data_IF_619728471132
#
_entry.id   IF_619728471132
#
_cell.length_a   1.000
_cell.length_b   1.000
_cell.length_c   1.000
_cell.angle_alpha   90.00
_cell.angle_beta   90.00
_cell.angle_gamma   90.00
#
_symmetry.space_group_name_H-M   'P 1'
#
loop_
_entity.id
_entity.type
_entity.pdbx_description
1 polymer ?
#
# COMPACT_ATOMS: atom_id res chain seq x y z
N UNK A 1 -64.64 -30.85 8.60
CA UNK A 1 -63.49 -30.10 7.71
C UNK A 1 -62.10 -29.65 8.87
N UNK A 2 -61.11 -30.33 8.81
CA UNK A 2 -59.86 -29.88 9.52
C UNK A 2 -58.94 -28.98 8.80
N UNK A 3 -58.55 -27.72 8.54
CA UNK A 3 -57.50 -26.94 8.37
C UNK A 3 -56.36 -27.19 8.61
N UNK A 4 -55.34 -27.55 8.26
CA UNK A 4 -54.10 -27.75 8.61
C UNK A 4 -53.37 -26.51 8.49
N UNK A 5 -52.60 -25.43 9.04
CA UNK A 5 -51.84 -24.55 8.70
C UNK A 5 -50.48 -25.11 9.29
N UNK A 6 -49.98 -24.77 8.06
CA UNK A 6 -48.67 -25.35 7.76
C UNK A 6 -47.56 -24.08 7.80
N UNK A 7 -47.19 -23.52 8.68
CA UNK A 7 -46.09 -22.97 9.40
C UNK A 7 -44.86 -23.02 8.71
N UNK A 8 -44.28 -22.70 7.58
CA UNK A 8 -42.67 -23.02 6.93
C UNK A 8 -42.01 -21.94 7.69
N UNK A 9 -41.26 -22.70 8.54
CA UNK A 9 -39.79 -21.79 9.38
C UNK A 9 -39.02 -21.49 8.67
N UNK A 10 -38.78 -20.43 8.08
CA UNK A 10 -37.84 -19.90 6.88
C UNK A 10 -36.80 -19.46 8.30
N UNK A 11 -35.62 -19.76 8.25
CA UNK A 11 -34.47 -20.10 8.66
C UNK A 11 -33.70 -19.18 8.00
N UNK A 12 -33.62 -18.13 7.97
CA UNK A 12 -32.04 -16.77 7.65
C UNK A 12 -30.84 -17.49 8.08
N UNK A 13 -30.28 -18.72 7.24
CA UNK A 13 -28.85 -18.18 7.65
C UNK A 13 -28.30 -17.08 7.01
N UNK A 14 -27.96 -16.41 7.82
CA UNK A 14 -27.34 -15.13 7.80
C UNK A 14 -25.79 -15.35 7.42
N UNK A 15 -25.34 -15.39 6.46
CA UNK A 15 -23.74 -16.03 5.77
C UNK A 15 -23.01 -14.53 6.50
N UNK A 16 -22.54 -14.64 7.93
CA UNK A 16 -21.66 -13.97 8.27
C UNK A 16 -20.41 -14.06 7.50
N UNK A 17 -20.31 -12.85 6.35
CA UNK A 17 -18.92 -12.68 5.63
C UNK A 17 -18.25 -12.64 7.33
N UNK A 18 -16.81 -12.99 7.37
CA UNK A 18 -15.39 -13.12 7.87
C UNK A 18 -14.95 -11.84 7.30
N UNK A 19 -14.70 -10.62 7.75
CA UNK A 19 -13.87 -9.85 7.57
C UNK A 19 -12.94 -10.19 7.23
N UNK A 20 -12.03 -10.69 6.12
CA UNK A 20 -10.64 -11.00 6.22
C UNK A 20 -9.80 -10.37 6.81
N UNK A 21 -8.87 -10.02 7.76
CA UNK A 21 -8.40 -9.01 8.18
C UNK A 21 -7.01 -8.93 7.10
N UNK A 22 -7.11 -8.54 5.63
CA UNK A 22 -5.87 -8.55 4.84
C UNK A 22 -5.06 -7.53 4.93
N UNK A 23 -3.60 -7.86 5.80
CA UNK A 23 -2.66 -6.69 5.58
C UNK A 23 -2.75 -5.41 4.55
N UNK A 24 -3.28 -4.37 5.22
CA UNK A 24 -3.22 -2.89 4.85
C UNK A 24 -2.37 -2.22 4.86
N UNK A 25 -2.27 -1.20 4.10
CA UNK A 25 -1.10 -0.24 3.75
C UNK A 25 -1.21 0.73 5.21
N UNK A 26 -2.33 0.66 5.77
CA UNK A 26 -2.59 1.30 7.24
C UNK A 26 -1.59 0.76 8.29
N UNK A 27 -0.96 -0.68 8.08
CA UNK A 27 -0.45 -1.28 8.76
C UNK A 27 1.00 -0.09 9.10
N UNK A 28 1.33 0.13 7.97
CA UNK A 28 2.24 1.17 7.42
C UNK A 28 2.37 3.17 7.95
N UNK A 29 1.06 3.11 8.14
CA UNK A 29 0.48 4.69 8.33
C UNK A 29 -0.24 4.36 9.56
N UNK A 30 0.01 4.10 10.95
CA UNK A 30 -1.19 4.44 12.43
C UNK A 30 -1.59 5.57 12.80
N UNK A 31 -1.35 6.20 12.03
CA UNK A 31 -2.09 7.97 12.42
C UNK A 31 -2.91 8.08 11.05
N UNK A 32 -2.94 7.29 10.25
CA UNK A 32 -3.70 7.58 9.39
C UNK A 32 -2.78 8.47 7.71
N UNK A 33 -1.30 8.70 7.97
CA UNK A 33 -0.88 9.65 7.24
C UNK A 33 0.39 8.41 6.27
N UNK A 34 -0.29 8.75 5.02
CA UNK A 34 0.28 7.55 3.78
C UNK A 34 1.67 8.27 3.83
N UNK A 35 2.35 6.95 3.40
CA UNK A 35 3.87 7.22 2.66
C UNK A 35 4.74 8.40 3.89
N UNK A 36 4.32 7.94 5.47
CA UNK A 36 5.21 8.91 6.49
C UNK A 36 4.80 10.28 6.24
N UNK A 37 3.81 10.77 5.05
CA UNK A 37 3.64 12.24 4.91
C UNK A 37 5.17 13.02 3.54
N UNK A 38 5.23 11.72 2.89
CA UNK A 38 5.80 12.26 1.99
C UNK A 38 5.11 12.29 0.59
N UNK A 39 5.66 13.50 -0.36
CA UNK A 39 5.17 13.39 -1.56
C UNK A 39 5.27 12.59 -2.45
N UNK A 40 4.26 11.94 -3.10
CA UNK A 40 4.37 10.79 -4.10
C UNK A 40 4.80 11.59 -5.49
N UNK A 41 4.74 12.20 -5.65
CA UNK A 41 4.96 12.72 -7.36
C UNK A 41 6.76 13.35 -6.92
N UNK A 42 6.86 13.82 -5.43
CA UNK A 42 8.46 14.10 -5.71
C UNK A 42 9.40 13.09 -5.67
N UNK A 43 8.96 11.80 -5.52
CA UNK A 43 9.55 10.78 -5.44
C UNK A 43 10.38 10.53 -6.76
N UNK A 44 9.45 11.23 -7.98
CA UNK A 44 10.11 11.11 -9.38
C UNK A 44 10.70 11.46 -9.76
N UNK A 45 10.58 13.12 -9.04
CA UNK A 45 11.39 14.05 -9.59
C UNK A 45 13.15 14.00 -9.08
N UNK A 46 14.06 14.93 -10.17
CA UNK A 46 15.65 14.73 -9.28
C UNK A 46 16.20 15.51 -7.99
N UNK A 47 14.80 15.92 -7.30
CA UNK A 47 14.89 16.43 -5.84
C UNK A 47 14.82 15.19 -5.09
N UNK A 48 14.42 14.22 -5.00
CA UNK A 48 14.04 13.08 -4.12
C UNK A 48 12.85 13.49 -3.57
N UNK A 49 12.33 12.60 -2.52
CA UNK A 49 11.34 12.52 -1.59
C UNK A 49 11.64 13.95 -0.76
N UNK A 50 10.05 14.57 -0.75
CA UNK A 50 9.89 16.00 -0.18
C UNK A 50 8.58 15.85 0.91
N UNK A 51 8.76 16.56 1.92
CA UNK A 51 8.03 16.73 2.89
C UNK A 51 6.57 16.80 2.02
N UNK A 52 5.32 16.08 2.52
CA UNK A 52 4.18 16.89 2.06
C UNK A 52 3.56 18.01 2.71
N UNK A 53 2.67 18.89 2.86
CA UNK A 53 2.03 19.87 3.58
C UNK A 53 0.72 19.40 3.38
N UNK A 54 0.32 19.83 5.12
CA UNK A 54 -1.31 19.35 5.19
C UNK A 54 -2.43 20.62 4.40
N UNK A 55 -2.13 21.58 3.92
CA UNK A 55 -2.62 21.89 3.03
C UNK A 55 -2.94 21.65 1.44
N UNK A 56 -2.31 20.68 1.58
CA UNK A 56 -2.04 20.01 0.01
C UNK A 56 -2.15 18.66 0.03
N UNK A 57 -3.61 17.94 0.75
CA UNK A 57 -3.47 16.82 1.09
C UNK A 57 -4.98 16.03 -0.12
N UNK A 58 -4.80 14.82 -0.01
CA UNK A 58 -5.78 13.74 -0.58
C UNK A 58 -6.11 12.68 -0.15
N UNK A 59 -7.33 12.31 0.27
CA UNK A 59 -7.90 11.03 0.71
C UNK A 59 -8.25 9.84 -0.02
N UNK A 60 -7.31 8.50 0.41
CA UNK A 60 -7.84 7.63 -0.16
C UNK A 60 -8.64 6.33 0.76
N UNK A 61 -9.54 6.30 0.42
CA UNK A 61 -10.05 5.22 1.33
C UNK A 61 -9.63 5.90 3.12
N UNK A 62 -8.85 5.05 3.72
CA UNK A 62 -8.43 5.84 5.30
C UNK A 62 -7.43 5.92 5.39
N UNK A 63 -6.56 6.66 4.28
CA UNK A 63 -5.40 7.28 4.19
C UNK A 63 -5.20 8.67 3.68
N UNK A 64 -4.51 9.50 4.21
CA UNK A 64 -4.34 10.87 3.61
C UNK A 64 -3.09 11.12 3.15
N UNK A 65 -2.82 11.78 1.63
CA UNK A 65 -1.69 11.31 0.84
C UNK A 65 -1.44 12.82 1.21
N UNK A 66 0.10 13.49 1.40
CA UNK A 66 0.25 14.61 1.56
C UNK A 66 1.19 14.99 0.13
N UNK A 67 1.13 16.46 0.06
CA UNK A 67 1.79 17.36 -1.41
C UNK A 67 2.79 18.04 -1.09
N UNK A 68 3.87 18.62 -1.82
CA UNK A 68 4.90 19.63 -1.07
C UNK A 68 4.08 21.09 -1.73
N UNK A 69 3.09 20.96 -2.81
CA UNK A 69 2.40 21.97 -3.37
C UNK A 69 1.04 21.20 -4.16
N UNK A 70 0.20 22.58 -4.75
CA UNK A 70 -0.66 22.40 -5.02
C UNK A 70 -0.82 21.69 -6.56
N UNK A 71 0.34 21.74 -7.27
CA UNK A 71 0.74 21.45 -8.75
C UNK A 71 1.21 19.97 -8.52
N UNK A 72 1.51 19.58 -7.41
CA UNK A 72 2.26 17.98 -7.63
C UNK A 72 0.86 17.35 -6.74
N UNK A 73 -0.24 18.07 -6.44
CA UNK A 73 -1.22 17.28 -6.01
C UNK A 73 -2.20 17.14 -7.24
N UNK A 74 -2.36 18.43 -8.39
CA UNK A 74 -2.66 17.93 -9.60
C UNK A 74 -2.35 17.06 -10.34
N UNK A 75 -0.92 16.82 -10.24
CA UNK A 75 0.35 15.85 -11.12
C UNK A 75 -0.70 14.64 -10.90
N UNK A 76 -0.63 14.90 -9.23
CA UNK A 76 -1.09 13.18 -8.65
C UNK A 76 -2.59 13.05 -9.49
N UNK A 77 -3.06 13.89 -9.00
CA UNK A 77 -4.94 13.48 -9.39
C UNK A 77 -5.17 13.12 -10.64
N UNK A 78 -4.16 13.36 -11.41
CA UNK A 78 -4.09 13.57 -13.12
C UNK A 78 -4.03 11.64 -13.29
N UNK A 79 -3.26 10.80 -12.39
CA UNK A 79 -2.08 10.00 -12.70
C UNK A 79 -2.37 9.12 -11.35
N UNK A 80 -3.25 8.63 -10.40
CA UNK A 80 -2.69 8.58 -9.33
C UNK A 80 -2.20 7.06 -9.43
N UNK A 81 -2.73 6.32 -10.14
CA UNK A 81 -2.03 4.58 -10.29
C UNK A 81 -0.14 5.04 -10.57
N UNK A 82 -0.06 6.13 -11.35
CA UNK A 82 1.22 6.20 -11.66
C UNK A 82 2.11 6.08 -10.57
N UNK A 83 1.36 7.50 -9.34
CA UNK A 83 2.38 7.68 -8.08
C UNK A 83 2.19 6.60 -7.10
N UNK A 84 1.11 6.41 -7.12
CA UNK A 84 0.70 5.24 -5.91
C UNK A 84 2.14 4.19 -5.53
N UNK A 85 2.60 3.94 -4.49
CA UNK A 85 3.72 3.22 -4.06
C UNK A 85 3.33 1.80 -4.59
N UNK A 86 4.38 0.97 -5.45
CA UNK A 86 3.81 -0.37 -5.18
C UNK A 86 3.90 -1.69 -3.93
N UNK A 87 3.07 -2.45 -4.51
CA UNK A 87 2.96 -3.07 -2.83
C UNK A 87 2.29 -2.39 -1.94
N UNK A 88 1.54 -1.37 -1.79
CA UNK A 88 0.42 -0.71 -1.08
C UNK A 88 1.62 0.14 0.06
N UNK A 89 2.85 0.51 -0.56
CA UNK A 89 3.77 1.04 0.32
C UNK A 89 4.73 -0.36 1.45
N UNK A 90 4.28 -1.29 1.27
CA UNK A 90 4.87 -2.03 1.96
C UNK A 90 6.40 -2.49 1.41
N UNK A 91 7.75 -2.84 2.10
CA UNK A 91 9.01 -3.25 1.73
C UNK A 91 9.15 -4.26 0.90
N UNK A 92 9.41 -3.47 -1.04
CA UNK A 92 9.34 -4.40 -1.66
C UNK A 92 10.09 -5.90 -1.61
N UNK A 93 11.40 -5.64 -0.77
CA UNK A 93 12.25 -6.90 -0.25
C UNK A 93 11.74 -7.64 0.85
N UNK A 94 11.25 -7.13 1.60
CA UNK A 94 10.95 -8.18 2.67
C UNK A 94 9.72 -8.94 2.29
N UNK A 95 9.06 -8.24 1.23
CA UNK A 95 7.47 -8.88 0.93
C UNK A 95 8.10 -9.52 -0.37
N UNK A 96 9.29 -9.77 -0.64
CA UNK A 96 9.69 -11.00 -1.61
C UNK A 96 10.26 -11.62 -0.99
N UNK A 97 10.22 -11.94 0.09
CA UNK A 97 11.12 -12.92 1.19
C UNK A 97 10.03 -13.66 2.24
N UNK A 98 8.48 -12.99 1.37
CA UNK A 98 7.35 -13.69 2.13
C UNK A 98 7.05 -12.58 3.57
N UNK A 99 7.27 -11.33 4.09
CA UNK A 99 7.31 -10.97 4.95
C UNK A 99 6.47 -9.26 4.61
N UNK A 100 5.77 -8.98 5.56
CA UNK A 100 5.51 -7.58 5.55
C UNK A 100 5.90 -6.95 6.58
N UNK A 101 6.50 -5.70 5.83
CA UNK A 101 7.72 -4.54 6.48
C UNK A 101 7.12 -3.37 6.21
N UNK A 102 7.60 -2.46 7.02
CA UNK A 102 7.19 -1.15 6.50
C UNK A 102 8.09 -0.50 6.48
N UNK A 103 8.34 0.62 5.51
CA UNK A 103 9.68 0.68 4.67
C UNK A 103 10.41 2.21 5.53
N UNK A 104 11.51 2.59 5.34
CA UNK A 104 11.88 3.65 5.46
C UNK A 104 11.60 4.39 4.48
N UNK A 105 10.85 5.54 4.46
CA UNK A 105 10.54 6.22 3.30
C UNK A 105 11.50 6.82 2.73
N UNK A 106 12.48 7.43 3.07
CA UNK A 106 13.09 7.80 2.07
C UNK A 106 14.30 6.89 1.55
N UNK A 107 14.27 5.54 1.60
CA UNK A 107 14.68 4.27 1.52
C UNK A 107 14.13 3.76 0.03
N UNK A 108 14.24 4.36 -1.31
CA UNK A 108 13.17 4.07 -2.63
C UNK A 108 14.45 3.52 -3.63
N UNK A 109 13.24 3.40 -4.45
CA UNK A 109 13.86 3.25 -5.88
C UNK A 109 12.18 3.45 -7.04
N UNK A 110 12.55 4.14 -7.89
CA UNK A 110 11.84 4.11 -9.05
C UNK A 110 12.54 3.24 -9.89
N UNK A 111 11.41 2.50 -10.54
CA UNK A 111 11.66 1.11 -11.34
C UNK A 111 10.98 0.70 -12.46
N UNK A 112 11.58 1.26 -13.83
CA UNK A 112 10.05 1.00 -14.37
C UNK A 112 8.92 1.68 -14.43
N UNK A 113 9.25 3.19 -13.87
CA UNK A 113 8.53 4.14 -13.56
C UNK A 113 6.95 3.65 -12.20
N UNK A 114 7.67 2.57 -11.66
CA UNK A 114 7.50 2.27 -9.88
C UNK A 114 7.94 2.86 -9.10
N UNK A 115 6.86 3.19 -8.20
CA UNK A 115 7.73 3.27 -6.92
C UNK A 115 7.95 1.98 -5.82
N UNK A 116 9.12 2.02 -5.77
CA UNK A 116 9.09 0.74 -4.90
C UNK A 116 10.05 1.42 -3.35
N UNK A 117 9.42 1.04 -1.99
CA UNK A 117 9.93 1.58 -0.48
C UNK A 117 10.53 0.18 -0.44
N UNK A 118 11.45 0.18 0.67
CA UNK A 118 12.49 -0.53 1.39
C UNK A 118 12.54 -0.20 2.59
N UNK A 119 12.72 -1.20 3.64
CA UNK A 119 13.02 -1.63 4.64
C UNK A 119 14.84 -0.50 4.82
N UNK A 120 15.18 -0.19 5.97
CA UNK A 120 16.24 -0.14 6.99
C UNK A 120 16.14 -0.54 8.20
N UNK A 121 16.56 -1.42 8.51
CA UNK A 121 16.84 -2.07 9.71
C UNK A 121 18.25 -2.23 9.89
N UNK A 122 18.99 -1.55 11.29
CA UNK A 122 20.08 -2.26 11.82
C UNK A 122 21.56 -2.16 10.36
N UNK A 123 22.19 -3.20 10.24
CA UNK A 123 22.64 -3.16 9.18
C UNK A 123 22.16 -4.01 7.53
N UNK A 124 20.54 -3.93 7.60
CA UNK A 124 20.04 -4.86 6.77
C UNK A 124 19.62 -3.44 5.62
N UNK A 125 19.61 -3.41 4.35
CA UNK A 125 19.16 -2.39 3.70
C UNK A 125 18.58 -3.21 2.79
N UNK A 126 16.98 -3.20 2.83
CA UNK A 126 16.41 -3.50 1.21
C UNK A 126 16.37 -3.42 0.05
N UNK A 127 16.38 -2.58 -0.20
CA UNK A 127 17.35 -1.66 -2.29
C UNK A 127 18.46 -1.83 -2.06
N UNK A 128 19.64 -2.57 -1.62
CA UNK A 128 20.96 -3.25 -1.33
C UNK A 128 20.25 -5.01 -1.85
N UNK A 129 19.77 -5.40 -0.97
CA UNK A 129 19.15 -6.79 -1.20
C UNK A 129 18.34 -6.91 -2.49
N UNK A 130 17.47 -5.80 -2.96
CA UNK A 130 16.27 -6.00 -4.30
C UNK A 130 17.82 -5.48 -5.66
N UNK A 131 18.41 -4.93 -5.43
CA UNK A 131 19.61 -5.02 -6.07
C UNK A 131 20.27 -5.86 -6.97
N UNK A 132 20.11 -6.70 -5.86
CA UNK A 132 21.15 -7.87 -5.95
C UNK A 132 20.92 -9.15 -6.88
N UNK A 133 19.43 -9.03 -7.09
CA UNK A 133 18.25 -10.12 -8.06
C UNK A 133 17.32 -8.93 -8.40
N UNK A 134 17.19 -8.31 -9.12
CA UNK A 134 16.07 -7.56 -8.90
C UNK A 134 14.97 -7.60 -9.71
N UNK A 135 15.24 -9.12 -11.02
CA UNK A 135 14.37 -9.79 -11.56
C UNK A 135 13.36 -10.83 -10.49
N UNK A 136 14.45 -11.80 -9.85
CA UNK A 136 14.05 -12.94 -8.86
C UNK A 136 13.39 -11.95 -7.58
N UNK A 137 13.48 -11.16 -7.08
CA UNK A 137 12.77 -10.16 -5.87
C UNK A 137 11.89 -9.67 -6.88
N UNK A 138 11.50 -9.22 -7.59
CA UNK A 138 10.21 -8.79 -8.14
C UNK A 138 9.03 -10.01 -8.50
N UNK A 139 9.65 -10.99 -9.16
CA UNK A 139 8.84 -12.24 -9.53
C UNK A 139 7.99 -12.60 -8.14
N UNK A 140 8.76 -12.66 -6.96
CA UNK A 140 8.20 -13.22 -5.75
C UNK A 140 8.19 -12.21 -5.36
N UNK A 141 7.85 -10.98 -5.10
CA UNK A 141 7.34 -9.58 -4.11
C UNK A 141 5.88 -9.80 -4.87
N UNK A 142 5.65 -10.15 -6.29
CA UNK A 142 4.12 -10.13 -7.17
C UNK A 142 3.54 -11.14 -6.93
N UNK A 143 4.18 -12.06 -6.39
CA UNK A 143 3.80 -13.38 -6.27
C UNK A 143 3.13 -13.68 -5.26
N UNK A 144 3.65 -12.91 -3.48
CA UNK A 144 3.60 -12.89 -2.58
C UNK A 144 2.89 -11.75 -1.99
N UNK A 145 2.49 -10.50 -2.87
CA UNK A 145 1.82 -9.50 -2.85
C UNK A 145 0.12 -10.29 -3.00
N UNK A 146 -0.25 -10.61 -3.71
CA UNK A 146 -1.12 -11.40 -3.98
C UNK A 146 -1.90 -12.05 -2.86
N UNK A 147 -1.18 -13.02 -2.39
CA UNK A 147 -1.20 -13.68 -1.25
C UNK A 147 -1.71 -13.14 0.36
N UNK A 148 -0.32 -12.09 0.23
CA UNK A 148 -0.23 -11.58 1.53
C UNK A 148 -1.07 -10.16 1.87
N UNK A 149 -1.44 -9.32 0.67
CA UNK A 149 -2.23 -8.14 1.03
C UNK A 149 -3.51 -8.35 0.19
N UNK A 150 -3.90 -9.41 -0.46
CA UNK A 150 -5.60 -9.03 -0.62
C UNK A 150 -6.26 -9.88 0.19
#
# INVERSE_FOLDING_TARGET
MRQVCSLLFFCLISLGVAAQDNASSQQCAPDGIAVGGFDLVSYHQASGPLPGDTGFAHQIGELTYLFSSADNLQTFLSDQQRYLPTYQGFCAATLAMGRLACPDYSNFKIENGRLLLFELAGFTNGRSLWNSDPVGFRQRADANFQTLVK
#
